data_IF_590329068635
#
_entry.id   IF_590329068635
#
_cell.length_a   1.000
_cell.length_b   1.000
_cell.length_c   1.000
_cell.angle_alpha   90.00
_cell.angle_beta   90.00
_cell.angle_gamma   90.00
#
_symmetry.space_group_name_H-M   'P 1'
#
loop_
_entity.id
_entity.type
_entity.pdbx_description
1 polymer ?
#
# COMPACT_ATOMS: atom_id res chain seq x y z
N UNK A 1 19.08 -13.28 -7.39
CA UNK A 1 17.80 -12.23 -7.56
C UNK A 1 19.03 -10.60 -7.57
N UNK A 2 18.32 -9.70 -8.65
CA UNK A 2 18.79 -8.60 -8.79
C UNK A 2 18.67 -7.69 -7.57
N UNK A 3 20.02 -7.16 -7.44
CA UNK A 3 19.74 -5.91 -6.27
C UNK A 3 20.89 -4.82 -6.81
N UNK A 4 20.49 -3.72 -6.41
CA UNK A 4 21.68 -2.99 -6.85
C UNK A 4 23.41 -2.98 -5.78
N UNK A 5 24.20 -3.07 -7.18
CA UNK A 5 25.70 -3.42 -6.91
C UNK A 5 25.51 -4.81 -6.72
N UNK A 6 24.93 -5.86 -6.69
CA UNK A 6 25.31 -7.21 -6.93
C UNK A 6 26.08 -7.30 -8.09
N UNK A 7 26.37 -8.22 -8.71
CA UNK A 7 27.64 -9.03 -9.64
C UNK A 7 26.77 -10.29 -9.77
N UNK A 8 26.65 -11.11 -10.76
CA UNK A 8 25.79 -12.21 -11.52
C UNK A 8 27.31 -12.95 -12.51
N UNK A 9 28.20 -13.64 -11.93
CA UNK A 9 28.75 -14.57 -12.97
C UNK A 9 27.94 -15.30 -13.52
N UNK A 10 28.25 -15.30 -15.17
CA UNK A 10 28.27 -16.30 -16.41
C UNK A 10 29.40 -17.00 -16.88
N UNK A 11 29.05 -18.31 -17.06
CA UNK A 11 29.96 -19.26 -18.26
C UNK A 11 29.75 -18.70 -19.81
N UNK A 12 30.57 -18.27 -20.38
CA UNK A 12 30.78 -18.77 -21.85
C UNK A 12 31.53 -19.52 -21.93
N UNK A 13 31.07 -20.62 -23.02
CA UNK A 13 31.91 -21.89 -23.42
C UNK A 13 32.07 -22.73 -24.81
N UNK A 14 32.70 -23.05 -25.29
CA UNK A 14 32.84 -23.57 -26.74
C UNK A 14 33.04 -24.83 -26.46
N UNK A 15 31.68 -25.75 -27.91
CA UNK A 15 31.61 -27.07 -27.74
C UNK A 15 31.91 -27.57 -28.93
N UNK A 16 32.28 -28.69 -28.86
CA UNK A 16 32.53 -29.21 -30.43
C UNK A 16 31.63 -30.49 -30.17
N UNK A 17 31.30 -31.35 -31.49
CA UNK A 17 30.33 -32.43 -31.81
C UNK A 17 31.47 -33.54 -31.62
N UNK A 18 30.78 -34.62 -31.25
CA UNK A 18 31.96 -36.21 -31.22
C UNK A 18 31.83 -36.82 -32.54
N UNK A 19 32.23 -36.06 -33.51
CA UNK A 19 32.27 -37.18 -34.39
C UNK A 19 30.66 -36.12 -35.32
N UNK A 20 31.04 -36.56 -36.76
CA UNK A 20 29.74 -36.25 -37.78
C UNK A 20 28.47 -36.74 -37.02
N UNK A 21 27.60 -36.04 -36.77
CA UNK A 21 26.28 -36.41 -35.99
C UNK A 21 26.51 -37.07 -34.31
N UNK A 22 27.32 -36.41 -33.68
CA UNK A 22 27.52 -37.04 -32.54
C UNK A 22 26.98 -35.57 -31.63
N UNK A 23 26.66 -36.18 -30.37
CA UNK A 23 26.33 -35.14 -29.41
C UNK A 23 27.56 -34.43 -28.97
N UNK A 24 27.27 -33.08 -28.59
CA UNK A 24 27.66 -31.87 -28.45
C UNK A 24 28.45 -31.95 -26.99
N UNK A 25 29.96 -31.80 -26.77
CA UNK A 25 31.37 -32.32 -25.98
C UNK A 25 31.71 -31.03 -25.78
N UNK A 26 31.96 -30.81 -24.65
CA UNK A 26 33.15 -29.55 -24.13
C UNK A 26 34.69 -30.30 -23.42
N UNK A 27 35.56 -29.93 -23.98
CA UNK A 27 35.64 -28.63 -24.42
C UNK A 27 35.56 -28.51 -26.35
N UNK A 28 35.46 -27.73 -26.88
CA UNK A 28 35.49 -27.41 -28.51
C UNK A 28 36.89 -26.99 -28.47
N UNK A 29 37.50 -26.73 -29.70
CA UNK A 29 38.58 -25.98 -29.89
C UNK A 29 38.46 -24.10 -29.39
N UNK A 30 39.99 -23.53 -29.13
CA UNK A 30 39.43 -22.19 -28.44
C UNK A 30 39.44 -21.28 -29.30
N UNK A 31 37.95 -20.42 -29.71
CA UNK A 31 37.88 -19.11 -29.82
C UNK A 31 37.35 -17.88 -29.46
N UNK A 32 37.78 -16.41 -30.09
CA UNK A 32 37.27 -15.54 -29.77
C UNK A 32 35.78 -15.21 -29.24
N UNK A 33 35.74 -15.00 -28.11
CA UNK A 33 34.09 -14.98 -27.77
C UNK A 33 33.56 -13.78 -27.61
N UNK A 34 32.37 -13.44 -27.76
CA UNK A 34 31.59 -12.29 -27.60
C UNK A 34 30.15 -12.30 -27.39
N UNK A 35 30.20 -11.58 -26.07
CA UNK A 35 29.33 -11.64 -25.32
C UNK A 35 28.54 -10.30 -25.28
N UNK A 36 26.88 -10.18 -25.99
CA UNK A 36 26.46 -8.51 -25.59
C UNK A 36 24.67 -9.03 -24.91
N UNK A 37 24.54 -7.76 -24.29
CA UNK A 37 23.25 -7.65 -24.34
C UNK A 37 22.41 -7.32 -25.71
N UNK A 38 21.81 -8.11 -25.48
CA UNK A 38 20.32 -8.08 -26.76
C UNK A 38 18.91 -7.31 -26.42
N UNK A 39 19.15 -7.39 -25.37
CA UNK A 39 17.92 -6.55 -24.38
C UNK A 39 18.27 -6.26 -22.85
N UNK A 40 18.30 -5.13 -22.39
CA UNK A 40 18.75 -4.72 -21.04
C UNK A 40 17.54 -3.95 -20.54
N UNK A 41 17.29 -3.99 -18.80
CA UNK A 41 16.63 -2.54 -18.89
C UNK A 41 17.22 -1.16 -18.29
N UNK A 42 16.76 -0.19 -17.92
CA UNK A 42 17.14 1.07 -18.15
C UNK A 42 16.06 1.62 -17.50
N UNK A 43 15.64 1.33 -15.85
CA UNK A 43 14.78 1.74 -15.45
C UNK A 43 15.22 2.85 -14.50
N UNK A 44 14.08 4.02 -14.06
CA UNK A 44 14.31 5.53 -13.80
C UNK A 44 14.76 5.24 -12.37
N UNK A 45 15.59 5.13 -11.44
CA UNK A 45 16.29 5.26 -9.83
C UNK A 45 17.01 3.68 -10.10
N UNK A 46 16.85 3.46 -8.64
CA UNK A 46 17.06 1.78 -8.50
C UNK A 46 16.29 1.34 -7.81
N UNK A 47 15.05 1.26 -7.19
CA UNK A 47 13.78 0.99 -6.92
C UNK A 47 12.85 1.93 -7.50
N UNK A 48 11.56 1.18 -6.82
CA UNK A 48 10.23 2.70 -7.35
C UNK A 48 9.98 3.92 -6.52
N UNK A 49 10.85 4.07 -5.68
CA UNK A 49 10.57 5.06 -4.47
C UNK A 49 12.00 5.86 -4.41
N UNK A 50 13.54 5.28 -4.83
CA UNK A 50 14.26 5.64 -4.77
C UNK A 50 15.63 5.71 -5.77
N UNK A 51 16.20 6.94 -5.64
CA UNK A 51 17.10 7.30 -7.15
C UNK A 51 16.37 8.05 -7.78
N UNK A 52 17.40 8.51 -8.87
CA UNK A 52 17.35 9.50 -9.85
C UNK A 52 17.69 9.02 -11.07
N UNK A 53 18.53 7.85 -11.59
CA UNK A 53 19.16 7.75 -12.64
C UNK A 53 18.57 7.47 -13.20
N UNK A 54 18.78 7.44 -14.71
CA UNK A 54 17.94 7.19 -15.96
C UNK A 54 19.63 6.37 -16.97
N UNK A 55 20.45 5.58 -16.07
CA UNK A 55 21.19 5.00 -16.82
C UNK A 55 20.61 3.37 -16.98
N UNK A 56 21.49 2.50 -18.27
CA UNK A 56 21.33 1.28 -18.23
C UNK A 56 21.62 0.77 -16.40
N UNK A 57 20.44 -0.58 -16.11
CA UNK A 57 20.42 -1.31 -14.97
C UNK A 57 21.90 -2.72 -15.05
N UNK A 58 22.49 -2.79 -15.93
CA UNK A 58 23.29 -3.99 -16.45
C UNK A 58 24.21 -3.49 -16.88
N UNK A 59 25.57 -4.11 -17.05
CA UNK A 59 27.36 -3.61 -17.56
C UNK A 59 28.10 -4.62 -17.31
N UNK A 60 29.13 -4.66 -18.35
CA UNK A 60 30.12 -5.50 -18.27
C UNK A 60 31.02 -4.69 -17.68
N UNK A 61 31.51 -4.18 -16.54
CA UNK A 61 32.17 -3.70 -15.97
C UNK A 61 33.83 -4.05 -16.46
N UNK A 62 34.59 -2.90 -16.94
CA UNK A 62 35.90 -3.72 -17.33
C UNK A 62 36.73 -3.68 -16.88
N UNK A 63 36.74 -3.45 -15.16
CA UNK A 63 37.81 -3.64 -14.24
C UNK A 63 37.68 -4.36 -13.42
N UNK A 64 36.04 -4.88 -13.77
CA UNK A 64 35.58 -6.65 -12.96
C UNK A 64 35.49 -7.89 -14.16
N UNK A 65 36.43 -7.43 -15.79
CA UNK A 65 35.78 -8.63 -16.43
C UNK A 65 36.96 -8.63 -16.85
N UNK A 66 38.36 -8.00 -16.64
CA UNK A 66 39.78 -8.78 -17.48
C UNK A 66 39.98 -10.18 -17.36
N UNK A 67 40.35 -10.79 -18.55
CA UNK A 67 40.51 -10.84 -19.39
C UNK A 67 39.67 -9.74 -20.48
N UNK A 68 38.71 -9.62 -20.57
CA UNK A 68 37.08 -9.53 -21.50
C UNK A 68 37.41 -7.65 -21.77
N UNK A 69 37.94 -7.46 -23.37
CA UNK A 69 37.64 -6.27 -23.86
C UNK A 69 36.13 -5.71 -23.68
N UNK A 70 36.01 -4.69 -22.81
CA UNK A 70 34.52 -4.65 -22.54
C UNK A 70 34.00 -3.38 -23.38
N UNK A 71 33.43 -3.15 -24.19
CA UNK A 71 32.90 -1.40 -24.62
C UNK A 71 31.31 -1.53 -24.82
N UNK A 72 30.80 -0.38 -25.34
CA UNK A 72 29.39 0.13 -25.47
C UNK A 72 29.36 -0.15 -26.94
N UNK A 73 27.89 -0.19 -27.32
CA UNK A 73 27.72 0.01 -28.78
C UNK A 73 28.21 1.36 -28.90
N UNK A 74 28.16 1.79 -30.40
CA UNK A 74 28.32 3.32 -31.05
C UNK A 74 27.07 4.17 -30.31
N UNK A 75 26.58 5.04 -29.90
CA UNK A 75 25.86 6.24 -28.98
C UNK A 75 25.61 5.57 -27.63
N UNK A 76 25.95 4.60 -27.62
CA UNK A 76 25.88 3.79 -25.70
C UNK A 76 26.75 4.71 -24.75
N UNK A 77 26.45 4.63 -23.83
CA UNK A 77 27.40 4.74 -22.36
C UNK A 77 28.30 3.89 -22.32
N UNK A 78 30.05 4.84 -22.50
CA UNK A 78 30.76 4.29 -21.73
C UNK A 78 30.80 3.93 -20.40
N UNK A 79 30.22 4.54 -19.49
CA UNK A 79 30.19 3.89 -18.62
C UNK A 79 29.42 2.83 -18.27
N UNK A 80 28.38 2.27 -19.21
CA UNK A 80 28.13 1.12 -18.72
C UNK A 80 27.90 -0.01 -20.56
N UNK A 81 29.25 -0.22 -20.50
CA UNK A 81 29.43 -1.48 -21.62
C UNK A 81 28.69 -2.45 -21.63
N UNK A 82 28.01 -2.34 -22.77
CA UNK A 82 27.14 -3.50 -23.21
C UNK A 82 27.50 -4.97 -24.18
N UNK A 83 29.17 -4.86 -24.47
CA UNK A 83 29.45 -5.83 -25.29
C UNK A 83 30.67 -5.81 -24.67
N UNK A 84 31.08 -7.41 -24.40
CA UNK A 84 32.51 -7.98 -24.09
C UNK A 84 33.21 -9.03 -25.34
N UNK A 85 34.52 -8.67 -25.69
CA UNK A 85 35.15 -9.74 -25.89
C UNK A 85 36.16 -9.85 -25.63
N UNK A 86 36.30 -11.41 -25.24
CA UNK A 86 37.73 -11.96 -25.15
C UNK A 86 38.85 -11.86 -26.00
N UNK A 87 40.13 -11.21 -25.00
CA UNK A 87 40.82 -10.77 -26.05
C UNK A 87 42.05 -11.38 -26.47
N UNK A 88 41.84 -13.16 -26.81
CA UNK A 88 42.17 -14.13 -27.52
C UNK A 88 41.26 -15.14 -27.21
N UNK A 89 41.62 -16.06 -28.06
CA UNK A 89 40.74 -17.35 -28.24
C UNK A 89 40.95 -18.38 -27.20
N UNK A 90 39.36 -18.50 -26.16
CA UNK A 90 39.58 -19.71 -25.21
C UNK A 90 38.47 -20.62 -25.50
N UNK A 91 38.35 -21.43 -24.26
CA UNK A 91 37.30 -22.60 -24.32
C UNK A 91 36.01 -22.37 -23.44
N UNK A 92 36.29 -21.54 -22.02
CA UNK A 92 36.15 -21.40 -21.55
C UNK A 92 36.41 -19.77 -20.74
N UNK A 93 35.25 -18.91 -20.49
CA UNK A 93 35.89 -17.41 -20.12
C UNK A 93 34.30 -17.48 -18.91
N UNK A 94 34.87 -17.08 -17.33
CA UNK A 94 33.85 -16.12 -16.37
C UNK A 94 33.84 -14.72 -17.40
N UNK A 95 32.33 -14.32 -17.05
CA UNK A 95 31.87 -12.99 -17.20
C UNK A 95 31.21 -12.54 -16.28
N UNK A 96 31.46 -11.04 -15.52
CA UNK A 96 30.87 -10.88 -14.52
C UNK A 96 29.99 -9.79 -15.01
N UNK A 97 28.29 -9.47 -14.54
CA UNK A 97 27.54 -8.61 -14.52
C UNK A 97 27.18 -7.88 -13.67
N UNK A 98 27.67 -6.30 -13.59
CA UNK A 98 27.07 -5.97 -12.98
C UNK A 98 25.69 -5.59 -13.06
N UNK A 99 24.76 -5.68 -11.73
CA UNK A 99 23.05 -4.64 -11.78
C UNK A 99 23.30 -3.37 -10.84
N UNK A 100 23.00 -2.58 -11.41
CA UNK A 100 22.40 -1.03 -10.68
C UNK A 100 21.07 -1.04 -10.02
N UNK A 101 19.97 -1.89 -10.31
CA UNK A 101 18.72 -1.65 -9.64
C UNK A 101 18.30 -2.70 -9.84
N UNK A 102 17.03 -2.70 -8.64
CA UNK A 102 16.92 -4.40 -7.82
C UNK A 102 15.72 -5.03 -8.58
N UNK A 103 14.84 -4.20 -10.14
CA UNK A 103 14.43 -4.67 -10.52
C UNK A 103 15.12 -5.39 -12.47
N UNK A 104 15.54 -4.94 -12.39
CA UNK A 104 17.27 -4.96 -13.25
C UNK A 104 16.80 -6.09 -14.29
N UNK A 105 16.49 -6.54 -15.64
CA UNK A 105 16.12 -7.81 -16.03
C UNK A 105 17.27 -7.31 -17.63
N UNK A 106 17.54 -8.57 -18.04
CA UNK A 106 18.24 -8.84 -19.56
C UNK A 106 18.11 -9.92 -20.36
N UNK A 107 18.67 -9.83 -21.45
CA UNK A 107 19.34 -10.92 -22.37
C UNK A 107 20.24 -10.61 -23.26
N UNK A 108 21.50 -11.91 -22.53
CA UNK A 108 22.36 -12.09 -23.39
C UNK A 108 22.17 -13.16 -24.36
N UNK A 109 23.37 -12.69 -25.16
CA UNK A 109 24.04 -13.43 -26.71
C UNK A 109 25.10 -13.60 -26.61
N UNK A 110 25.39 -14.62 -26.92
CA UNK A 110 26.89 -15.33 -26.95
C UNK A 110 27.20 -15.94 -28.75
N UNK A 111 28.56 -15.06 -28.84
CA UNK A 111 28.99 -15.67 -30.71
C UNK A 111 30.15 -16.49 -30.70
N UNK A 112 30.53 -16.93 -31.58
CA UNK A 112 32.06 -17.26 -31.65
C UNK A 112 32.16 -17.16 -33.42
N UNK A 113 33.20 -16.67 -33.97
CA UNK A 113 33.60 -17.48 -35.57
C UNK A 113 33.64 -18.80 -35.61
N UNK A 114 32.66 -19.02 -36.72
CA UNK A 114 33.23 -20.48 -36.86
C UNK A 114 32.22 -21.15 -36.29
N UNK A 115 31.38 -21.08 -35.28
CA UNK A 115 30.26 -21.63 -34.32
C UNK A 115 29.43 -21.53 -34.48
N UNK A 116 28.07 -22.40 -34.25
CA UNK A 116 26.73 -22.77 -34.15
C UNK A 116 26.40 -22.15 -32.69
N UNK A 117 25.15 -21.28 -32.67
CA UNK A 117 24.49 -21.26 -31.22
C UNK A 117 24.09 -22.23 -30.83
N UNK A 118 24.13 -22.63 -29.46
CA UNK A 118 23.95 -23.66 -28.58
C UNK A 118 22.69 -23.14 -27.40
N UNK A 119 21.88 -24.04 -26.81
CA UNK A 119 21.25 -24.19 -26.17
C UNK A 119 21.81 -25.48 -24.76
N UNK A 120 21.68 -25.10 -23.17
CA UNK A 120 21.66 -26.37 -22.56
C UNK A 120 19.70 -26.18 -22.05
N UNK A 121 19.61 -27.96 -22.31
CA UNK A 121 18.18 -27.60 -21.93
C UNK A 121 18.19 -28.16 -20.39
N UNK A 122 17.10 -27.78 -19.61
CA UNK A 122 16.91 -27.93 -18.27
C UNK A 122 17.49 -29.83 -17.93
N UNK A 123 17.81 -30.88 -18.63
CA UNK A 123 18.35 -32.00 -18.46
C UNK A 123 19.79 -31.75 -18.80
N UNK A 124 20.23 -30.88 -18.91
CA UNK A 124 21.97 -30.50 -18.94
C UNK A 124 22.20 -31.18 -20.41
N UNK A 125 21.06 -31.29 -21.22
CA UNK A 125 21.68 -31.38 -22.22
C UNK A 125 21.58 -30.38 -23.44
N UNK A 126 22.99 -30.27 -24.32
CA UNK A 126 23.57 -29.41 -25.11
C UNK A 126 22.86 -29.81 -26.52
N UNK A 127 22.42 -28.61 -27.50
CA UNK A 127 21.22 -28.87 -28.54
C UNK A 127 21.85 -27.62 -29.42
N UNK A 128 21.82 -27.67 -30.37
CA UNK A 128 21.72 -26.50 -31.27
C UNK A 128 20.64 -25.33 -31.63
N UNK A 129 20.85 -24.12 -31.22
CA UNK A 129 19.33 -22.96 -31.20
C UNK A 129 19.52 -22.31 -32.58
N UNK A 130 18.75 -21.66 -32.68
CA UNK A 130 18.77 -20.26 -33.36
C UNK A 130 19.57 -19.50 -32.77
N UNK A 131 19.66 -18.78 -31.90
CA UNK A 131 20.67 -18.27 -30.85
C UNK A 131 21.09 -18.61 -29.44
N UNK A 132 22.11 -18.63 -28.91
CA UNK A 132 22.74 -18.84 -27.50
C UNK A 132 22.43 -17.32 -26.92
N UNK A 133 21.18 -17.57 -26.26
CA UNK A 133 20.44 -16.96 -25.64
C UNK A 133 20.29 -17.10 -24.44
N UNK A 134 20.52 -16.13 -22.97
CA UNK A 134 20.16 -16.80 -21.72
C UNK A 134 19.63 -15.24 -21.16
N UNK A 135 19.02 -15.41 -19.94
CA UNK A 135 17.99 -14.27 -18.98
C UNK A 135 19.20 -13.91 -18.16
N UNK A 136 19.51 -12.74 -17.65
CA UNK A 136 19.85 -12.56 -16.34
C UNK A 136 19.12 -11.55 -15.92
N UNK A 137 18.56 -11.26 -14.76
CA UNK A 137 18.91 -12.49 -13.76
C UNK A 137 18.10 -13.86 -14.30
N UNK A 138 18.18 -15.63 -13.90
CA UNK A 138 17.84 -15.77 -14.68
C UNK A 138 15.84 -16.12 -14.66
N UNK A 139 15.23 -16.08 -16.17
CA UNK A 139 14.00 -16.02 -15.90
C UNK A 139 13.56 -17.30 -16.89
N UNK A 140 12.92 -18.17 -16.64
CA UNK A 140 12.20 -19.18 -17.33
C UNK A 140 11.34 -19.17 -18.53
N UNK A 141 10.23 -18.02 -17.54
CA UNK A 141 8.93 -18.35 -18.16
C UNK A 141 8.76 -16.93 -19.05
N UNK A 142 9.70 -16.30 -19.31
CA UNK A 142 10.33 -14.37 -20.39
C UNK A 142 9.45 -13.54 -19.54
N UNK A 143 8.92 -13.41 -18.37
CA UNK A 143 7.91 -12.59 -17.48
C UNK A 143 8.95 -11.43 -17.12
N UNK A 144 9.97 -11.04 -17.52
CA UNK A 144 11.57 -10.26 -17.00
C UNK A 144 11.24 -9.91 -15.24
N UNK A 145 11.03 -11.09 -15.07
CA UNK A 145 11.05 -11.10 -13.07
C UNK A 145 12.18 -12.30 -12.98
N UNK A 146 13.08 -12.06 -11.99
CA UNK A 146 13.77 -13.36 -11.73
C UNK A 146 13.41 -14.61 -11.72
N UNK A 147 13.24 -15.85 -11.36
CA UNK A 147 12.64 -16.55 -10.81
C UNK A 147 12.98 -17.33 -9.91
N UNK A 148 14.07 -17.07 -9.07
CA UNK A 148 14.27 -16.81 -7.33
C UNK A 148 13.61 -16.14 -6.88
N UNK A 149 12.46 -14.79 -7.32
CA UNK A 149 11.75 -13.96 -6.47
C UNK A 149 10.59 -14.63 -5.77
N UNK A 150 9.46 -15.56 -6.49
CA UNK A 150 8.70 -16.80 -5.99
C UNK A 150 9.09 -18.04 -6.60
N UNK A 151 9.07 -18.50 -5.46
CA UNK A 151 9.73 -20.11 -5.53
C UNK A 151 8.75 -21.37 -6.05
N UNK A 152 7.69 -20.53 -6.67
CA UNK A 152 6.30 -20.96 -7.03
C UNK A 152 5.42 -21.54 -8.09
N UNK A 153 5.75 -19.88 -8.83
CA UNK A 153 4.92 -19.45 -9.83
C UNK A 153 5.28 -19.15 -11.69
N UNK A 154 5.82 -19.89 -11.87
CA UNK A 154 6.07 -19.75 -13.46
C UNK A 154 5.09 -18.99 -14.38
N UNK A 155 3.99 -18.30 -13.89
CA UNK A 155 3.22 -18.14 -15.25
C UNK A 155 2.77 -16.64 -14.74
N UNK A 156 3.03 -15.92 -13.94
CA UNK A 156 2.35 -14.37 -13.01
C UNK A 156 3.17 -13.36 -14.54
N UNK A 157 2.03 -12.82 -15.23
CA UNK A 157 2.67 -11.58 -15.92
C UNK A 157 2.45 -10.64 -14.86
N UNK A 158 4.04 -10.06 -15.48
CA UNK A 158 4.14 -8.67 -15.20
C UNK A 158 3.71 -7.83 -14.47
N UNK A 159 2.56 -7.25 -14.97
CA UNK A 159 1.68 -6.51 -14.87
C UNK A 159 0.02 -6.87 -14.29
N UNK A 160 0.18 -7.82 -13.65
CA UNK A 160 -0.47 -8.57 -12.72
C UNK A 160 -0.90 -7.72 -11.56
N UNK A 161 -2.15 -7.32 -10.65
CA UNK A 161 -1.92 -6.25 -10.15
C UNK A 161 -3.39 -7.15 -9.67
N UNK A 162 -3.83 -8.21 -8.85
CA UNK A 162 -4.87 -8.79 -7.69
C UNK A 162 -5.23 -9.27 -7.03
N UNK A 163 -4.07 -8.57 -6.17
CA UNK A 163 -3.97 -9.03 -4.61
C UNK A 163 -5.20 -9.39 -3.98
N UNK A 164 -5.45 -10.46 -3.60
CA UNK A 164 -6.74 -10.37 -2.84
C UNK A 164 -7.17 -11.47 -1.63
N UNK A 165 -5.73 -10.59 -0.97
CA UNK A 165 -5.69 -11.10 0.88
C UNK A 165 -5.35 -9.04 1.49
N UNK A 166 -6.42 -8.86 1.55
CA UNK A 166 -7.98 -9.49 2.14
C UNK A 166 -8.75 -9.44 0.94
N UNK A 167 -9.56 -10.18 0.85
CA UNK A 167 -10.30 -10.46 -0.96
C UNK A 167 -11.77 -9.47 -0.38
N UNK A 168 -11.60 -8.55 -1.24
CA UNK A 168 -12.50 -7.62 -1.17
C UNK A 168 -13.34 -7.51 -2.77
N UNK A 169 -14.51 -6.67 -3.13
CA UNK A 169 -14.72 -6.15 -4.57
C UNK A 169 -13.69 -5.27 -5.49
N UNK A 170 -12.66 -4.71 -4.21
CA UNK A 170 -11.67 -4.29 -4.95
C UNK A 170 -10.01 -4.65 -5.24
N UNK A 171 -10.00 -6.07 -5.89
CA UNK A 171 -8.83 -6.69 -5.91
C UNK A 171 -7.52 -5.59 -6.55
N UNK A 172 -6.10 -6.15 -6.00
CA UNK A 172 -5.10 -5.45 -6.09
C UNK A 172 -4.83 -4.33 -5.20
N UNK A 173 -3.50 -3.89 -4.82
CA UNK A 173 -3.24 -2.35 -4.17
C UNK A 173 -2.90 -1.56 -5.33
N UNK A 174 -2.76 -1.46 -6.60
CA UNK A 174 -2.29 -0.45 -7.52
C UNK A 174 -0.64 -0.88 -7.62
N UNK A 175 -0.13 -1.53 -7.38
CA UNK A 175 1.34 -1.97 -7.49
C UNK A 175 0.95 -3.86 -8.41
N UNK A 176 1.84 -3.60 -10.03
CA UNK A 176 1.89 -4.85 -10.58
C UNK A 176 2.96 -5.67 -9.88
N UNK A 177 2.99 -6.75 -10.22
CA UNK A 177 3.95 -8.34 -10.07
C UNK A 177 5.74 -8.02 -10.42
N UNK A 178 5.57 -6.72 -10.96
CA UNK A 178 6.93 -6.35 -11.56
C UNK A 178 7.36 -5.24 -10.44
N UNK A 179 5.98 -4.39 -10.58
CA UNK A 179 6.56 -3.59 -9.16
C UNK A 179 7.28 -4.16 -7.62
N UNK A 180 6.11 -4.59 -7.59
CA UNK A 180 6.50 -5.64 -6.44
C UNK A 180 7.36 -6.33 -5.97
N UNK A 181 7.87 -7.00 -7.56
CA UNK A 181 9.41 -7.28 -7.69
C UNK A 181 10.31 -6.43 -7.37
N UNK A 182 10.34 -5.22 -8.05
CA UNK A 182 11.37 -4.01 -8.13
C UNK A 182 11.56 -3.63 -6.33
N UNK A 183 10.78 -3.76 -6.08
CA UNK A 183 9.98 -3.31 -4.52
C UNK A 183 10.97 -1.78 -4.40
N UNK A 184 10.54 -1.30 -3.08
CA UNK A 184 10.66 -0.33 -2.33
C UNK A 184 11.91 -0.05 -1.52
N UNK A 185 12.37 1.40 -0.92
CA UNK A 185 13.10 1.79 -0.17
C UNK A 185 11.92 2.01 0.92
N UNK A 186 12.25 1.36 2.24
CA UNK A 186 11.35 1.75 3.33
C UNK A 186 12.39 2.18 4.32
N UNK A 187 12.31 2.81 5.15
CA UNK A 187 12.92 3.19 6.21
C UNK A 187 14.74 2.81 6.04
N UNK A 188 15.17 3.47 4.93
CA UNK A 188 16.56 2.91 4.23
C UNK A 188 16.77 1.88 4.08
N UNK A 189 16.52 0.51 3.70
CA UNK A 189 16.21 -0.34 3.59
C UNK A 189 15.63 -0.59 2.50
N UNK A 190 16.13 -1.33 1.45
CA UNK A 190 14.94 -2.49 0.28
C UNK A 190 14.32 -3.63 0.60
N UNK A 191 13.03 -3.39 -0.10
CA UNK A 191 12.34 -4.40 0.07
C UNK A 191 11.52 -4.69 -0.53
N UNK A 192 11.02 -5.76 -1.23
CA UNK A 192 10.17 -6.59 -2.23
C UNK A 192 8.75 -6.53 -1.34
N UNK A 193 8.05 -6.44 -2.47
CA UNK A 193 6.71 -6.72 -1.69
C UNK A 193 6.03 -8.55 -2.18
N UNK A 194 4.77 -8.84 -2.19
CA UNK A 194 4.15 -9.60 -1.98
C UNK A 194 2.36 -9.75 -3.48
N UNK A 195 2.69 -10.24 -4.29
CA UNK A 195 1.21 -10.77 -5.30
C UNK A 195 0.38 -11.04 -5.12
N UNK A 196 0.01 -11.65 -3.75
CA UNK A 196 -0.94 -12.22 -3.08
C UNK A 196 -1.79 -10.88 -1.64
N UNK A 197 -1.08 -10.06 -1.63
CA UNK A 197 -1.64 -9.60 -0.45
C UNK A 197 -1.16 -7.68 -0.77
N UNK A 198 -1.87 -7.15 -0.07
CA UNK A 198 -2.52 -5.62 -0.46
C UNK A 198 -1.07 -5.15 0.49
N UNK A 199 -0.73 -4.47 0.06
CA UNK A 199 0.35 -3.04 0.93
C UNK A 199 -0.13 -1.84 0.76
N UNK A 200 -0.20 -1.13 2.13
CA UNK A 200 -0.73 0.09 2.20
C UNK A 200 0.35 0.47 2.72
N UNK A 201 1.09 1.73 2.59
CA UNK A 201 2.27 2.84 3.00
C UNK A 201 1.95 3.88 3.44
N UNK A 202 2.76 4.26 4.51
CA UNK A 202 2.61 5.54 5.41
C UNK A 202 3.57 6.29 4.96
N UNK A 203 3.56 7.23 5.72
CA UNK A 203 4.97 8.60 6.08
C UNK A 203 4.42 8.88 7.78
N UNK A 204 4.90 7.98 8.69
CA UNK A 204 4.98 8.09 9.68
C UNK A 204 5.98 8.58 10.81
N UNK A 205 6.29 10.16 10.71
CA UNK A 205 7.30 10.19 11.27
C UNK A 205 7.54 10.55 13.05
N UNK A 206 5.89 10.64 13.13
CA UNK A 206 5.43 10.75 15.04
C UNK A 206 5.69 9.45 15.35
N UNK A 207 5.46 8.45 14.81
CA UNK A 207 6.02 6.85 15.60
C UNK A 207 3.82 6.50 16.18
N UNK A 208 2.89 6.79 15.04
CA UNK A 208 1.91 6.90 15.82
C UNK A 208 1.10 5.12 14.96
N UNK A 209 0.80 4.48 16.32
CA UNK A 209 0.43 3.65 16.36
C UNK A 209 -0.42 2.76 15.09
N UNK A 210 0.09 2.43 13.97
CA UNK A 210 -0.19 1.66 12.83
C UNK A 210 -0.86 0.11 12.85
N UNK A 211 0.11 -0.44 13.77
CA UNK A 211 -0.23 -1.83 13.80
C UNK A 211 -1.87 -2.10 13.73
N UNK A 212 -2.24 -1.63 14.51
CA UNK A 212 -4.18 -2.27 14.86
C UNK A 212 -4.68 -1.58 13.14
N UNK A 213 -4.00 -1.11 12.30
CA UNK A 213 -4.83 -1.18 11.02
C UNK A 213 -4.41 -2.03 10.25
N UNK A 214 -3.58 -2.90 10.03
CA UNK A 214 -2.76 -3.97 9.47
C UNK A 214 -4.21 -5.13 10.82
N UNK A 215 -4.20 -5.39 11.88
CA UNK A 215 -4.86 -6.57 12.79
C UNK A 215 -6.29 -6.28 12.66
N UNK A 216 -6.37 -5.11 11.56
CA UNK A 216 -8.38 -4.73 11.48
C UNK A 216 -9.27 -4.93 10.33
N UNK A 217 -8.13 -4.69 9.29
CA UNK A 217 -7.96 -4.78 7.81
C UNK A 217 -7.66 -5.76 6.98
N UNK A 218 -6.48 -6.39 7.66
CA UNK A 218 -5.94 -7.73 7.17
C UNK A 218 -4.99 -7.44 6.13
N UNK A 219 -5.12 -5.54 5.64
CA UNK A 219 -3.75 -5.21 4.83
C UNK A 219 -2.47 -4.82 5.57
N UNK A 220 -1.60 -5.38 4.40
CA UNK A 220 -0.30 -5.12 5.32
C UNK A 220 -0.24 -4.04 5.24
N UNK A 221 1.06 -3.22 6.83
CA UNK A 221 0.99 -1.82 6.57
C UNK A 221 2.91 -1.61 6.20
N UNK A 222 3.22 -0.78 5.64
CA UNK A 222 4.54 -0.54 5.01
C UNK A 222 4.87 0.71 5.88
N UNK A 223 5.91 1.43 6.05
CA UNK A 223 6.16 2.66 6.68
C UNK A 223 7.25 3.24 5.86
N UNK A 224 7.57 4.39 5.36
CA UNK A 224 8.78 4.60 4.67
C UNK A 224 8.92 6.40 5.09
N UNK A 225 10.50 6.44 4.65
CA UNK A 225 11.20 8.04 5.81
C UNK A 225 11.16 8.74 4.53
N UNK A 226 11.05 10.27 5.02
CA UNK A 226 11.27 11.58 3.48
C UNK A 226 12.15 11.38 2.89
N UNK A 227 11.54 11.32 1.89
CA UNK A 227 12.71 11.26 0.81
C UNK A 227 12.67 9.87 -0.37
N UNK A 228 11.62 8.67 0.61
CA UNK A 228 11.54 7.62 -0.30
C UNK A 228 10.07 8.12 -0.48
N UNK A 229 9.58 8.75 -1.48
CA UNK A 229 8.08 8.98 -1.90
C UNK A 229 8.18 10.93 -2.39
N UNK A 230 7.59 10.94 -3.33
CA UNK A 230 7.50 11.92 -4.16
C UNK A 230 7.05 13.26 -3.35
N UNK A 231 7.68 14.14 -2.37
CA UNK A 231 6.52 15.17 -1.97
C UNK A 231 6.68 16.60 -3.08
N UNK A 232 5.67 17.12 -3.08
CA UNK A 232 4.11 17.17 -1.71
C UNK A 232 3.09 16.30 -2.50
N UNK A 233 3.64 15.01 -3.97
CA UNK A 233 2.43 15.09 -4.47
C UNK A 233 2.03 13.37 -3.74
N UNK A 234 2.54 13.30 -2.96
CA UNK A 234 2.60 11.56 -2.41
C UNK A 234 2.45 10.57 -3.03
N UNK A 235 3.01 10.64 -4.34
CA UNK A 235 3.41 9.82 -4.79
C UNK A 235 4.51 9.19 -4.47
N UNK A 236 4.55 7.46 -4.00
CA UNK A 236 5.08 6.38 -3.56
C UNK A 236 5.65 5.63 -4.54
N UNK A 237 5.47 5.43 -5.79
CA UNK A 237 6.07 4.66 -6.86
C UNK A 237 6.17 5.33 -8.14
N UNK A 238 7.35 6.58 -7.73
CA UNK A 238 7.59 7.85 -8.58
C UNK A 238 8.63 7.41 -9.61
N UNK A 239 9.35 6.23 -9.34
CA UNK A 239 9.99 5.54 -10.74
C UNK A 239 9.63 4.61 -11.26
N UNK A 240 8.32 4.69 -11.24
CA UNK A 240 7.42 3.63 -12.14
C UNK A 240 7.88 3.77 -13.98
N UNK A 241 7.69 2.59 -14.53
CA UNK A 241 7.84 2.83 -15.96
C UNK A 241 7.77 1.07 -16.56
N UNK A 242 8.66 0.57 -16.46
CA UNK A 242 8.01 -1.23 -17.12
C UNK A 242 7.22 -1.64 -16.52
N UNK A 243 6.04 -2.56 -17.21
CA UNK A 243 5.32 -2.85 -16.40
C UNK A 243 4.34 -1.94 -15.55
N UNK A 244 4.39 -0.76 -15.08
CA UNK A 244 3.66 -0.52 -14.00
C UNK A 244 2.46 -0.48 -14.34
N UNK A 245 1.22 -0.26 -12.93
CA UNK A 245 0.42 -0.39 -13.15
C UNK A 245 -0.29 1.39 -14.08
N UNK A 246 -1.82 1.01 -14.08
CA UNK A 246 -1.98 2.54 -14.95
C UNK A 246 -1.84 3.76 -13.94
N UNK A 247 -2.38 3.62 -13.23
CA UNK A 247 -2.34 4.92 -11.89
C UNK A 247 -1.11 5.21 -11.11
N UNK A 248 -0.46 6.13 -10.45
CA UNK A 248 0.44 6.07 -9.52
C UNK A 248 -0.24 5.70 -8.39
N UNK A 249 0.24 5.09 -7.21
CA UNK A 249 0.17 5.26 -6.06
C UNK A 249 0.37 5.93 -5.34
N UNK A 250 -0.04 6.47 -4.37
CA UNK A 250 -0.34 7.40 -2.56
C UNK A 250 0.17 7.07 -1.91
N UNK A 251 0.98 7.41 -1.08
CA UNK A 251 0.98 6.89 0.54
C UNK A 251 0.09 7.95 1.32
N UNK A 252 -0.31 7.40 2.67
CA UNK A 252 -0.93 8.12 3.44
C UNK A 252 0.31 8.55 4.58
N UNK A 253 0.07 10.38 5.03
CA UNK A 253 0.50 10.68 5.55
C UNK A 253 -0.12 10.70 6.67
N UNK A 254 0.72 10.22 8.04
CA UNK A 254 0.20 10.67 9.33
C UNK A 254 0.98 11.85 10.06
N UNK A 255 0.22 12.91 10.34
CA UNK A 255 0.48 14.20 11.15
C UNK A 255 -0.02 14.16 12.14
N UNK A 256 0.74 15.14 13.31
CA UNK A 256 -0.13 15.84 14.56
C UNK A 256 -1.33 16.89 14.42
N UNK A 257 -2.75 16.57 13.67
CA UNK A 257 -3.71 18.09 13.87
C UNK A 257 -3.44 18.75 14.86
N UNK A 258 -3.49 19.92 14.12
CA UNK A 258 -3.69 21.26 15.19
C UNK A 258 -5.40 21.69 15.12
N UNK A 259 -6.00 20.65 14.39
CA UNK A 259 -7.72 20.94 14.50
C UNK A 259 -8.42 20.91 16.38
N UNK A 260 -7.97 20.93 17.37
CA UNK A 260 -8.09 21.22 18.57
C UNK A 260 -9.37 22.43 18.63
N UNK A 261 -8.65 23.11 17.91
CA UNK A 261 -9.23 24.77 17.98
C UNK A 261 -10.25 25.01 16.73
N UNK A 262 -10.61 23.97 16.08
CA UNK A 262 -11.25 24.10 15.17
C UNK A 262 -12.98 23.21 15.16
N UNK A 263 -12.93 22.17 15.90
CA UNK A 263 -13.86 21.29 16.35
C UNK A 263 -13.62 20.40 17.89
N UNK A 264 -13.63 21.69 18.83
CA UNK A 264 -13.65 20.41 20.29
C UNK A 264 -14.50 19.27 20.23
N UNK A 265 -13.37 18.54 20.53
CA UNK A 265 -13.38 16.95 20.71
C UNK A 265 -13.30 15.76 19.41
N UNK A 266 -12.64 16.68 17.88
CA UNK A 266 -12.24 15.91 17.56
C UNK A 266 -11.13 15.24 17.17
N UNK A 267 -11.11 14.11 17.72
CA UNK A 267 -9.93 12.84 17.50
C UNK A 267 -8.78 12.73 16.83
N UNK A 268 -9.49 12.51 15.32
CA UNK A 268 -8.46 12.51 14.06
C UNK A 268 -9.59 13.22 13.13
N UNK A 269 -9.08 13.13 12.04
CA UNK A 269 -9.63 13.12 10.20
C UNK A 269 -8.98 13.28 9.25
N UNK A 270 -9.28 12.22 8.56
CA UNK A 270 -8.56 12.25 6.65
C UNK A 270 -9.45 13.46 6.37
N UNK A 271 -8.08 14.27 5.95
CA UNK A 271 -7.96 15.57 5.33
C UNK A 271 -8.31 14.89 3.61
N UNK A 272 -9.50 15.47 3.20
CA UNK A 272 -10.03 15.35 1.46
C UNK A 272 -9.01 16.13 0.88
N UNK A 273 -8.34 15.07 -0.36
CA UNK A 273 -7.85 16.08 -1.50
C UNK A 273 -8.75 16.47 -2.81
N UNK A 274 -8.89 17.65 -3.38
CA UNK A 274 -9.95 17.68 -4.25
C UNK A 274 -11.44 17.59 -3.57
N UNK A 275 -11.55 18.05 -2.46
CA UNK A 275 -13.19 17.95 -1.58
C UNK A 275 -13.93 16.40 -1.31
N UNK A 276 -13.03 15.26 -2.04
CA UNK A 276 -13.22 14.08 -1.93
C UNK A 276 -13.34 13.11 -0.74
N UNK A 277 -14.30 12.81 0.21
CA UNK A 277 -13.98 12.42 1.49
C UNK A 277 -13.58 11.44 1.92
N UNK A 278 -13.97 9.85 0.51
CA UNK A 278 -13.43 8.49 1.04
C UNK A 278 -12.80 7.68 -0.18
N UNK A 279 -11.75 7.74 0.20
CA UNK A 279 -10.76 6.97 -0.58
C UNK A 279 -10.61 7.40 -2.12
N UNK A 280 -9.58 6.23 -3.04
CA UNK A 280 -8.40 5.78 -2.88
C UNK A 280 -7.58 6.65 -2.00
N UNK A 281 -6.21 6.72 -1.45
CA UNK A 281 -5.19 6.91 -0.72
C UNK A 281 -4.69 8.19 -1.65
N UNK A 282 -5.13 8.63 -3.15
CA UNK A 282 -4.89 9.73 -3.56
C UNK A 282 -5.85 10.75 -3.29
N UNK A 283 -7.51 10.44 -2.70
CA UNK A 283 -7.94 11.37 -2.56
C UNK A 283 -8.36 11.66 -0.82
N UNK A 284 -7.08 11.77 -0.17
CA UNK A 284 -6.48 11.95 1.26
C UNK A 284 -4.86 12.85 1.61
N UNK A 285 -4.98 13.88 1.65
CA UNK A 285 -3.86 15.07 1.30
C UNK A 285 -3.04 14.56 2.90
N UNK A 286 -3.31 14.18 4.00
CA UNK A 286 -3.07 13.74 4.97
C UNK A 286 -4.38 13.22 6.37
N UNK A 287 -3.76 12.23 7.33
CA UNK A 287 -4.79 12.08 8.55
C UNK A 287 -3.91 12.24 9.54
N UNK A 288 -4.40 13.86 9.72
CA UNK A 288 -4.62 14.52 11.11
C UNK A 288 -5.09 13.47 12.78
N UNK A 289 -4.13 13.57 13.32
CA UNK A 289 -4.29 12.70 14.55
C UNK A 289 -4.43 13.80 15.40
N UNK A 290 -5.45 14.19 16.32
CA UNK A 290 -5.33 15.54 17.53
C UNK A 290 -4.80 14.60 18.70
N UNK A 291 -3.46 15.30 18.48
CA UNK A 291 -2.69 14.70 20.09
C UNK A 291 -3.63 14.54 21.62
N UNK A 292 -3.67 15.96 21.75
CA UNK A 292 -3.94 16.39 22.60
C UNK A 292 -5.70 15.97 23.26
N UNK A 293 -6.66 15.47 22.21
CA UNK A 293 -7.51 14.13 22.36
C UNK A 293 -7.42 13.06 23.21
N UNK A 294 -5.87 12.90 23.07
CA UNK A 294 -5.95 11.35 23.70
C UNK A 294 -4.85 11.15 25.02
N UNK A 295 -4.72 11.81 25.72
CA UNK A 295 -4.51 11.79 27.08
C UNK A 295 -5.48 11.83 28.23
N UNK A 296 -5.01 10.38 29.08
CA UNK A 296 -5.86 9.98 30.55
C UNK A 296 -5.15 10.32 31.61
N UNK A 297 -5.82 10.71 32.61
CA UNK A 297 -5.62 10.82 33.78
C UNK A 297 -4.26 9.38 34.33
N UNK A 298 -2.96 9.94 34.61
CA UNK A 298 -1.96 8.69 34.95
C UNK A 298 -2.74 8.32 36.83
N UNK A 299 -2.95 7.37 36.60
CA UNK A 299 -3.66 6.34 38.13
C UNK A 299 -2.50 6.57 38.89
N UNK A 300 -3.21 7.22 40.33
CA UNK A 300 -2.16 7.61 41.67
C UNK A 300 -1.03 8.59 41.30
N UNK A 301 -1.31 9.31 40.41
CA UNK A 301 -0.51 10.84 40.05
C UNK A 301 -1.83 11.83 39.36
N UNK A 302 -1.87 12.64 40.68
CA UNK A 302 -3.11 13.48 40.12
C UNK A 302 -2.19 14.98 39.37
N UNK A 303 -3.48 15.54 38.53
CA UNK A 303 -2.61 16.46 37.96
C UNK A 303 -1.70 16.03 36.68
N UNK A 304 -1.21 14.68 36.64
CA UNK A 304 -0.28 14.27 35.51
C UNK A 304 -1.19 13.47 34.54
N UNK A 305 -1.07 13.44 33.00
CA UNK A 305 -1.53 12.95 32.09
C UNK A 305 -0.75 11.77 31.26
N UNK A 306 -1.03 10.98 30.80
CA UNK A 306 -0.37 10.01 29.87
C UNK A 306 -1.16 9.29 28.44
N UNK A 307 -0.41 9.72 27.62
CA UNK A 307 -1.55 9.16 25.97
C UNK A 307 -2.21 8.14 26.58
N UNK A 308 -3.14 8.13 25.88
CA UNK A 308 -3.74 6.79 25.85
C UNK A 308 -3.97 6.17 24.19
N UNK A 309 -3.55 5.14 24.30
CA UNK A 309 -2.37 4.46 23.12
C UNK A 309 -3.58 3.44 22.68
N UNK A 310 -4.62 2.93 22.71
CA UNK A 310 -5.77 2.53 22.77
C UNK A 310 -7.05 3.55 21.77
N UNK A 311 -6.83 4.41 22.49
CA UNK A 311 -7.76 5.84 21.62
C UNK A 311 -6.87 6.22 20.53
N UNK A 312 -5.54 6.36 20.55
CA UNK A 312 -4.72 6.56 19.78
C UNK A 312 -4.56 5.89 18.43
N UNK A 313 -4.56 4.52 18.61
CA UNK A 313 -4.69 3.38 17.90
C UNK A 313 -5.76 3.31 17.01
N UNK A 314 -7.41 4.15 18.06
CA UNK A 314 -8.55 3.74 17.08
C UNK A 314 -8.51 5.07 16.38
N UNK A 315 -7.62 5.74 16.75
CA UNK A 315 -8.07 6.99 15.32
C UNK A 315 -7.68 6.73 14.50
N UNK A 316 -6.27 6.31 14.54
CA UNK A 316 -5.48 5.88 13.14
C UNK A 316 -6.18 4.74 12.49
N UNK A 317 -6.83 3.59 13.08
CA UNK A 317 -7.29 3.17 12.12
C UNK A 317 -8.77 3.23 11.80
N UNK A 318 -9.29 4.09 12.41
CA UNK A 318 -10.97 4.87 11.94
C UNK A 318 -10.65 5.64 10.42
N UNK A 319 -9.92 6.79 10.97
CA UNK A 319 -9.40 7.58 9.75
C UNK A 319 -8.25 6.82 8.74
N UNK A 320 -7.87 5.59 8.86
CA UNK A 320 -7.12 5.17 7.72
C UNK A 320 -8.57 4.38 6.82
N UNK A 321 -9.55 4.04 7.52
CA UNK A 321 -10.53 3.47 7.48
C UNK A 321 -11.84 4.48 5.98
N UNK A 322 -11.58 5.76 6.55
CA UNK A 322 -11.72 6.80 5.41
C UNK A 322 -11.02 6.93 4.56
N UNK A 323 -9.81 7.10 4.74
CA UNK A 323 -8.65 7.10 3.66
C UNK A 323 -8.56 6.30 2.50
N UNK A 324 -9.19 4.79 3.05
CA UNK A 324 -9.52 3.92 2.04
C UNK A 324 -10.88 3.39 1.42
N UNK A 325 -11.70 4.27 1.74
CA UNK A 325 -12.84 4.37 1.31
C UNK A 325 -13.93 4.15 2.50
N UNK A 326 -14.08 3.99 3.50
CA UNK A 326 -15.12 3.44 4.32
C UNK A 326 -15.68 4.86 5.12
N UNK A 327 -17.13 4.19 5.07
CA UNK A 327 -17.70 6.35 6.19
C UNK A 327 -18.22 5.24 7.34
N UNK A 328 -18.71 6.29 8.18
CA UNK A 328 -19.71 5.88 8.94
C UNK A 328 -20.50 5.07 9.28
N UNK A 329 -20.71 4.23 9.66
CA UNK A 329 -21.73 3.95 9.77
C UNK A 329 -23.31 4.52 9.65
N UNK A 330 -23.23 5.81 10.38
CA UNK A 330 -24.50 6.81 10.19
C UNK A 330 -23.62 8.27 10.32
N UNK A 331 -24.64 9.41 9.65
CA UNK A 331 -23.57 10.47 9.83
C UNK A 331 -24.31 11.69 10.89
N UNK A 332 -24.01 12.28 11.03
CA UNK A 332 -24.84 13.62 11.81
C UNK A 332 -24.31 13.58 13.36
N UNK A 333 -23.76 14.33 13.75
CA UNK A 333 -24.10 14.90 15.16
C UNK A 333 -25.78 15.60 15.46
N UNK A 334 -26.44 14.99 16.30
CA UNK A 334 -27.59 15.86 16.49
C UNK A 334 -27.30 17.14 16.59
N UNK A 335 -27.30 17.96 15.55
CA UNK A 335 -27.40 19.46 16.12
C UNK A 335 -28.78 19.49 16.88
N UNK A 336 -28.92 19.37 18.38
CA UNK A 336 -29.97 19.98 19.15
C UNK A 336 -30.38 21.66 18.83
N UNK A 337 -30.82 21.82 17.51
CA UNK A 337 -31.75 23.22 17.33
C UNK A 337 -32.89 22.94 18.19
N UNK A 338 -32.57 23.80 19.05
CA UNK A 338 -34.12 23.80 19.99
C UNK A 338 -35.09 24.54 19.22
N UNK A 339 -36.17 23.59 18.91
CA UNK A 339 -37.16 23.82 18.26
C UNK A 339 -38.17 24.44 19.27
N UNK A 340 -38.12 25.84 19.70
CA UNK A 340 -39.09 26.40 20.32
C UNK A 340 -40.85 26.36 19.95
N UNK A 341 -41.94 26.00 20.70
CA UNK A 341 -42.90 26.02 20.49
C UNK A 341 -43.32 27.45 19.81
N UNK A 342 -44.02 27.33 18.54
CA UNK A 342 -44.86 28.30 17.85
C UNK A 342 -45.26 29.01 18.84
N UNK A 343 -45.18 30.26 19.19
CA UNK A 343 -45.40 31.52 20.54
C UNK A 343 -44.93 31.62 21.36
N UNK A 344 -43.34 30.54 21.53
CA UNK A 344 -42.65 30.21 22.93
C UNK A 344 -42.23 32.32 23.16
N UNK A 345 -42.53 33.12 23.78
CA UNK A 345 -42.07 34.16 24.62
C UNK A 345 -40.56 33.88 25.26
N UNK A 346 -40.59 32.65 26.13
CA UNK A 346 -39.25 32.76 26.56
C UNK A 346 -37.57 33.05 26.03
N UNK A 347 -36.97 33.86 26.56
CA UNK A 347 -35.99 34.36 26.17
C UNK A 347 -34.96 33.05 25.29
N UNK A 348 -34.19 33.54 24.27
CA UNK A 348 -33.38 32.44 23.41
C UNK A 348 -32.36 32.29 25.08
N UNK A 349 -31.80 30.91 25.19
CA UNK A 349 -30.91 31.25 26.48
C UNK A 349 -29.68 31.65 26.35
N UNK A 350 -28.96 32.49 27.05
CA UNK A 350 -27.32 33.29 26.47
C UNK A 350 -26.65 32.63 25.68
N UNK A 351 -25.87 32.94 24.92
CA UNK A 351 -24.96 32.12 23.98
C UNK A 351 -23.46 32.05 24.94
N UNK A 352 -23.94 32.00 26.01
CA UNK A 352 -22.31 31.68 26.93
C UNK A 352 -22.21 30.64 27.68
N UNK A 353 -23.54 29.19 27.79
CA UNK A 353 -24.00 28.83 28.86
C UNK A 353 -23.61 27.05 28.65
N UNK A 354 -23.23 26.13 29.02
CA UNK A 354 -21.91 25.68 28.57
C UNK A 354 -22.29 23.97 27.90
N UNK A 355 -21.57 23.11 27.30
CA UNK A 355 -21.65 21.86 26.81
C UNK A 355 -21.97 21.17 28.33
N UNK A 356 -22.44 19.95 28.80
CA UNK A 356 -23.06 19.71 30.02
C UNK A 356 -22.38 17.89 29.53
N UNK A 357 -20.62 17.88 30.11
CA UNK A 357 -20.34 16.55 30.70
C UNK A 357 -20.88 15.81 32.08
N UNK A 358 -22.22 14.90 31.43
CA UNK A 358 -22.78 14.40 32.22
C UNK A 358 -22.42 12.91 32.42
N UNK A 359 -21.71 12.81 33.69
CA UNK A 359 -21.09 11.24 34.57
C UNK A 359 -22.03 10.87 34.64
N UNK A 360 -22.30 9.64 34.42
CA UNK A 360 -23.55 8.68 35.28
C UNK A 360 -25.13 8.99 35.81
N UNK A 361 -25.90 8.52 35.24
CA UNK A 361 -26.95 8.31 35.85
C UNK A 361 -27.98 9.41 36.74
N UNK A 362 -28.18 10.52 35.70
CA UNK A 362 -29.88 10.66 36.22
C UNK A 362 -30.15 11.99 35.20
N UNK A 363 -31.59 11.95 35.68
CA UNK A 363 -32.16 13.56 35.19
C UNK A 363 -32.15 14.12 33.46
N UNK A 364 -33.22 13.60 32.55
CA UNK A 364 -33.52 14.96 31.97
C UNK A 364 -34.99 14.61 31.15
N UNK A 365 -35.83 15.49 31.90
CA UNK A 365 -37.36 15.39 31.73
C UNK A 365 -37.71 15.70 30.13
N UNK A 366 -38.90 15.70 29.92
CA UNK A 366 -39.30 15.20 28.29
C UNK A 366 -39.23 16.94 27.85
N UNK A 367 -38.98 17.36 27.09
CA UNK A 367 -39.40 18.32 25.97
C UNK A 367 -40.06 18.52 24.92
N UNK A 368 -41.48 18.92 24.95
CA UNK A 368 -42.26 18.72 24.06
C UNK A 368 -42.39 19.75 22.70
N UNK A 369 -42.87 18.40 21.74
CA UNK A 369 -42.67 19.32 20.41
C UNK A 369 -44.40 18.99 19.61
N UNK A 370 -44.36 19.61 18.75
CA UNK A 370 -46.00 19.44 17.90
C UNK A 370 -45.97 18.23 17.64
N UNK A 371 -47.01 17.78 17.60
CA UNK A 371 -47.45 16.55 17.70
C UNK A 371 -47.58 15.25 16.50
N UNK A 372 -47.02 15.64 15.41
CA UNK A 372 -46.79 13.99 14.21
C UNK A 372 -45.14 14.77 14.03
N UNK A 373 -44.36 14.12 13.62
CA UNK A 373 -43.31 13.63 13.09
C UNK A 373 -43.66 11.93 12.82
N UNK A 374 -43.40 11.40 11.79
CA UNK A 374 -43.15 10.24 11.46
C UNK A 374 -42.08 9.63 12.39
N UNK A 375 -42.28 8.16 12.59
CA UNK A 375 -41.42 7.94 13.17
C UNK A 375 -40.34 6.85 12.39
N UNK A 376 -39.31 8.17 11.83
CA UNK A 376 -38.46 7.88 11.09
C UNK A 376 -37.67 7.64 12.33
N UNK A 377 -37.17 6.56 11.88
CA UNK A 377 -35.47 6.00 12.96
C UNK A 377 -34.26 6.54 12.07
N UNK A 378 -34.22 7.78 12.99
CA UNK A 378 -32.75 8.46 12.30
C UNK A 378 -31.65 7.50 12.93
N UNK A 379 -31.09 6.77 11.87
CA UNK A 379 -29.67 6.01 12.36
C UNK A 379 -28.40 6.57 13.52
N UNK A 380 -28.75 5.89 14.27
CA UNK A 380 -28.00 6.82 15.32
C UNK A 380 -26.31 6.84 14.73
N UNK A 381 -25.50 7.60 15.43
CA UNK A 381 -24.09 7.22 14.71
C UNK A 381 -23.18 6.28 15.78
N UNK A 382 -23.90 5.45 16.19
CA UNK A 382 -24.01 4.33 17.03
C UNK A 382 -24.57 3.13 16.49
N UNK A 383 -24.58 2.90 15.20
CA UNK A 383 -25.88 1.71 15.01
C UNK A 383 -24.80 0.67 14.44
N UNK A 384 -25.44 -0.21 13.73
CA UNK A 384 -24.24 -1.78 12.55
C UNK A 384 -24.20 -2.43 13.57
N UNK A 385 -23.10 -2.69 13.20
CA UNK A 385 -21.77 -3.96 14.18
C UNK A 385 -20.98 -2.85 14.87
N UNK A 386 -21.68 -3.65 16.17
CA UNK A 386 -20.89 -3.05 17.93
C UNK A 386 -19.70 -3.00 17.94
N UNK A 387 -19.08 -3.93 17.23
CA UNK A 387 -17.05 -4.10 17.32
C UNK A 387 -16.93 -3.26 15.95
N UNK A 388 -17.39 -2.84 15.46
CA UNK A 388 -16.79 -1.85 13.91
C UNK A 388 -16.24 -0.56 14.52
N UNK A 389 -15.02 -0.75 13.70
CA UNK A 389 -14.26 0.87 13.97
C UNK A 389 -14.91 1.94 13.46
N UNK A 390 -15.84 1.32 12.59
CA UNK A 390 -16.76 2.52 11.91
C UNK A 390 -17.60 3.61 12.51
N UNK A 391 -17.87 2.78 13.35
CA UNK A 391 -19.05 3.36 14.68
C UNK A 391 -18.43 4.25 15.14
N UNK A 392 -19.51 5.08 15.52
CA UNK A 392 -18.75 6.40 16.46
C UNK A 392 -19.02 5.59 18.20
N UNK A 393 -18.06 6.37 18.98
CA UNK A 393 -17.96 5.08 20.04
C UNK A 393 -18.90 6.27 21.52
N UNK A 394 -19.43 7.10 21.08
CA UNK A 394 -20.77 7.98 21.94
C UNK A 394 -22.12 7.52 21.06
N UNK A 395 -23.30 7.39 21.67
CA UNK A 395 -24.02 7.41 21.08
C UNK A 395 -24.71 8.36 21.48
N UNK A 396 -25.63 8.92 20.77
CA UNK A 396 -26.37 10.19 20.37
C UNK A 396 -27.38 9.85 19.78
N UNK A 397 -28.97 9.11 20.68
CA UNK A 397 -29.84 8.63 20.51
C UNK A 397 -31.12 9.78 20.19
N UNK A 398 -32.10 10.00 19.16
CA UNK A 398 -33.41 10.48 19.63
C UNK A 398 -33.99 9.93 19.07
N UNK A 399 -35.35 9.82 20.00
CA UNK A 399 -36.26 9.13 19.55
C UNK A 399 -37.80 9.63 20.35
N UNK A 400 -38.55 9.11 19.37
CA UNK A 400 -39.99 10.21 20.30
C UNK A 400 -41.04 8.84 20.95
N UNK A 401 -41.35 9.65 21.95
CA UNK A 401 -42.18 8.54 22.90
C UNK A 401 -43.01 9.30 23.62
N UNK A 402 -44.90 8.91 22.86
CA UNK A 402 -45.38 9.34 24.43
C UNK A 402 -45.33 11.18 24.10
N UNK A 403 -45.50 11.36 22.43
CA UNK A 403 -45.60 12.96 22.57
C UNK A 403 -44.56 13.88 22.84
N UNK A 404 -43.62 12.70 23.12
CA UNK A 404 -41.83 14.20 23.62
C UNK A 404 -40.35 13.56 23.08
N UNK A 405 -39.90 14.65 22.61
CA UNK A 405 -38.58 13.55 22.14
C UNK A 405 -37.81 13.28 22.83
N UNK A 406 -36.72 11.78 23.08
CA UNK A 406 -36.09 11.70 24.08
C UNK A 406 -34.76 11.98 23.52
N UNK A 407 -33.85 12.42 24.24
CA UNK A 407 -32.42 12.46 23.79
C UNK A 407 -31.65 11.34 24.53
N UNK A 408 -31.08 10.22 24.37
CA UNK A 408 -30.14 9.62 25.26
C UNK A 408 -28.78 10.06 24.54
N UNK A 409 -28.20 10.51 25.83
CA UNK A 409 -26.16 10.55 25.13
C UNK A 409 -26.07 8.82 26.20
N UNK A 410 -25.46 8.19 25.60
CA UNK A 410 -24.85 7.31 26.69
C UNK A 410 -23.20 7.58 26.50
N UNK A 411 -22.78 7.44 27.64
CA UNK A 411 -21.14 7.65 27.55
C UNK A 411 -20.53 7.08 26.39
N UNK A 412 -19.41 7.65 26.40
CA UNK A 412 -18.29 6.83 25.52
C UNK A 412 -18.00 4.98 26.11
N UNK A 413 -18.50 4.11 25.10
CA UNK A 413 -18.51 2.90 25.72
C UNK A 413 -17.18 2.25 25.23
N UNK A 414 -17.06 1.79 26.49
CA UNK A 414 -15.09 1.11 26.10
C UNK A 414 -15.43 -0.20 25.84
N UNK A 415 -15.64 -0.49 24.85
CA UNK A 415 -15.62 -1.28 24.30
C UNK A 415 -14.70 -1.47 23.17
N UNK A 416 -13.78 -2.35 23.00
CA UNK A 416 -12.65 -2.57 22.15
C UNK A 416 -13.35 -2.54 20.58
N UNK A 417 -12.77 -1.75 19.64
CA UNK A 417 -12.96 -1.91 17.97
C UNK A 417 -12.42 -2.85 18.10
N UNK A 418 -12.83 -4.12 17.34
CA UNK A 418 -12.18 -5.14 16.74
C UNK A 418 -12.17 -5.62 15.33
N UNK A 419 -12.70 -4.70 14.56
CA UNK A 419 -13.04 -4.85 13.21
C UNK A 419 -13.53 -3.93 12.04
N UNK A 420 -13.27 -4.02 11.22
CA UNK A 420 -14.10 -3.74 10.26
C UNK A 420 -15.13 -4.46 8.93
N UNK A 421 -16.50 -4.22 10.23
CA UNK A 421 -17.51 -5.10 9.57
C UNK A 421 -17.72 -5.31 8.29
N UNK A 422 -18.26 -6.78 8.40
CA UNK A 422 -18.84 -7.77 7.21
C UNK A 422 -20.14 -7.50 6.33
N UNK A 423 -20.84 -7.15 7.26
CA UNK A 423 -22.25 -6.07 7.01
C UNK A 423 -22.71 -5.16 7.76
N UNK A 424 -23.81 -4.23 7.29
CA UNK A 424 -24.74 -3.59 7.77
C UNK A 424 -25.30 -4.05 9.30
N UNK A 425 -25.96 -4.96 9.28
CA UNK A 425 -26.66 -5.22 10.75
C UNK A 425 -26.29 -4.93 11.75
N UNK A 426 -26.97 -4.79 12.58
CA UNK A 426 -26.87 -4.67 14.18
C UNK A 426 -26.32 -5.75 14.77
N UNK A 427 -25.36 -5.56 15.77
CA UNK A 427 -24.89 -6.37 16.42
C UNK A 427 -25.03 -6.06 17.99
N UNK A 428 -24.25 -7.37 18.97
CA UNK A 428 -24.51 -6.88 20.44
C UNK A 428 -25.82 -6.02 20.59
N UNK A 429 -25.50 -4.68 21.30
CA UNK A 429 -26.83 -3.53 21.82
C UNK A 429 -27.89 -3.69 20.77
N UNK A 430 -26.86 -3.28 19.30
CA UNK A 430 -27.90 -3.21 18.12
C UNK A 430 -27.96 -4.24 17.42
N UNK A 431 -28.38 -5.38 17.79
CA UNK A 431 -28.87 -6.32 17.12
C UNK A 431 -30.28 -6.28 17.72
N UNK A 432 -30.99 -6.04 18.72
CA UNK A 432 -32.15 -5.69 19.20
C UNK A 432 -33.19 -4.30 19.74
N UNK A 433 -31.90 -3.34 19.60
CA UNK A 433 -32.52 -2.32 19.93
C UNK A 433 -31.92 -1.59 20.72
N UNK A 434 -31.02 -0.47 20.08
CA UNK A 434 -30.41 0.79 20.95
C UNK A 434 -30.20 1.57 19.50
N UNK A 435 -29.59 0.93 18.40
CA UNK A 435 -29.72 2.39 17.12
C UNK A 435 -30.26 1.35 16.54
N UNK A 436 -30.06 -0.11 15.97
CA UNK A 436 -30.03 -0.83 14.63
C UNK A 436 -29.14 -1.05 13.84
N UNK A 437 -29.25 -1.54 12.40
CA UNK A 437 -28.37 -1.66 11.94
C UNK A 437 -27.88 -0.01 11.31
N UNK A 438 -26.98 -0.31 10.32
CA UNK A 438 -26.10 1.59 9.87
C UNK A 438 -27.49 1.50 8.51
N UNK A 439 -26.97 2.96 8.77
CA UNK A 439 -27.53 3.53 7.58
C UNK A 439 -27.22 3.06 6.56
N UNK A 440 -28.79 3.49 5.65
CA UNK A 440 -28.77 3.07 3.64
C UNK A 440 -27.33 3.36 3.01
N UNK A 441 -26.92 1.89 2.72
CA UNK A 441 -25.33 2.51 2.14
C UNK A 441 -24.35 2.62 2.60
N UNK A 442 -24.21 2.26 4.40
CA UNK A 442 -23.19 2.18 5.22
C UNK A 442 -23.32 1.16 5.70
N UNK A 443 -22.21 0.59 6.55
CA UNK A 443 -21.83 -0.88 7.25
C UNK A 443 -20.80 -1.09 5.91
N UNK A 444 -20.87 -2.58 6.22
CA UNK A 444 -19.45 -4.06 5.22
C UNK A 444 -18.11 -3.14 4.69
N UNK A 445 -17.94 -2.37 6.07
CA UNK A 445 -16.79 -1.62 6.15
C UNK A 445 -15.63 -2.31 5.34
N UNK A 446 -15.18 -3.67 5.85
CA UNK A 446 -13.92 -4.31 4.90
C UNK A 446 -14.11 -4.33 3.57
N UNK A 447 -15.30 -4.72 2.96
CA UNK A 447 -16.04 -4.76 1.53
C UNK A 447 -15.71 -3.14 0.46
N UNK A 448 -15.76 -2.35 1.14
CA UNK A 448 -15.40 -1.04 0.36
C UNK A 448 -14.22 -0.38 0.61
N UNK A 449 -12.85 -1.18 1.24
CA UNK A 449 -11.53 -0.47 1.67
C UNK A 449 -10.74 -0.86 0.36
N UNK A 450 -10.62 0.33 -0.48
CA UNK A 450 -9.90 0.58 -2.04
C UNK A 450 -8.78 0.97 -1.37
N UNK A 451 -7.32 -0.03 -1.69
CA UNK A 451 -5.72 0.34 -1.68
C UNK A 451 -5.56 1.05 -2.38
N UNK A 452 -5.68 0.05 -3.95
CA UNK A 452 -5.11 0.51 -5.16
C UNK A 452 -5.79 2.07 -5.51
N UNK A 453 -5.36 2.92 -6.30
CA UNK A 453 -5.69 4.57 -6.67
C UNK A 453 -6.11 4.36 -7.91
N UNK A 454 -6.43 3.40 -8.74
CA UNK A 454 -7.00 3.30 -9.86
C UNK A 454 -8.93 3.28 -9.50
N UNK A 455 -9.31 2.77 -8.22
CA UNK A 455 -10.38 2.61 -8.09
C UNK A 455 -10.99 4.27 -7.86
N UNK A 456 -12.68 4.39 -8.09
CA UNK A 456 -13.28 5.70 -7.72
C UNK A 456 -13.51 5.61 -6.49
N UNK A 457 -13.70 6.87 -6.16
CA UNK A 457 -14.00 7.15 -4.72
C UNK A 457 -14.84 6.47 -4.12
N UNK A 458 -15.45 6.44 -3.23
CA UNK A 458 -16.47 6.14 -2.66
C UNK A 458 -17.86 6.99 -2.51
N UNK A 459 -18.77 7.37 -2.82
CA UNK A 459 -19.44 8.18 -2.55
C UNK A 459 -20.03 8.67 -1.36
N UNK A 460 -20.12 10.06 -1.29
CA UNK A 460 -20.51 10.31 0.66
C UNK A 460 -21.97 9.89 1.12
#
# INVERSE_FOLDING_TARGET
MPENGNVTTVQAMIFRKAGQGGTWIYPGPPRVITVRFTQRSSERGVCLNFGSQTTPDLAFLPFMNSPWACSSAAGGDPAFPDTAVTNGPVQLQLLNINSFDYGSFSLLEATAPGCVPLRRLPTGEVVEATKAETSVPKDDNANQIADAWVEDWYAVPNTLDNDDSPSNPFPGDGLTAYEEYRGFMMKGVHCRTFIDQKDLFYSNPLNFPTSKVQALSSIRVREVDPGEWEDPSRILNFNRGHAAGPEPQHLLKLTSGNAAAIFPGLAGRAVPAGGVRFGPPKNTEEIWVVLASHFVPLPGAPGMQIPDMNELADTVVHETGHALGAAHHAEGFVELSWILPPGSTAPAPDPAMPVFTHTAASLMGAIPLPEQLPAAAIPCTHSGCWTCIMRYRTSQALFFRGGALHAVYTGTDNQPFTEFCASPAGTGPNATGAAGPCAPGRGSCRDVLRVADRYPNNPP
#
